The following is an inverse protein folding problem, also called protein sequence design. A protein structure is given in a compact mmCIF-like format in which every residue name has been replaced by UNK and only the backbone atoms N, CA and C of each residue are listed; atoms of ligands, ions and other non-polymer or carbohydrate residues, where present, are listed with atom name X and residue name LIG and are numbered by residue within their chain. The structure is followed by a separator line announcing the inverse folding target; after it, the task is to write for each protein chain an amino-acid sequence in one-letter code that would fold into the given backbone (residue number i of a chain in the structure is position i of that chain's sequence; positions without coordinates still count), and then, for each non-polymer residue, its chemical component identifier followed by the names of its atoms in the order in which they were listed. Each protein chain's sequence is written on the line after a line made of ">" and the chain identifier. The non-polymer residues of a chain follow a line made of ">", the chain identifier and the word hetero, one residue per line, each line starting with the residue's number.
data_IF_500320239663
#
_entry.id   IF_500320239663
#
_cell.length_a   1.000
_cell.length_b   1.000
_cell.length_c   1.000
_cell.angle_alpha   90.00
_cell.angle_beta   90.00
_cell.angle_gamma   90.00
#
_symmetry.space_group_name_H-M   'P 1'
#
loop_
_entity.id
_entity.type
_entity.pdbx_description
1 polymer ?
#
# COMPACT_ATOMS: atom_id res chain seq x y z
N UNK A 1 22.46 19.84 4.53
CA UNK A 1 22.05 19.64 3.07
C UNK A 1 22.38 18.15 2.84
N UNK A 2 22.20 17.56 3.53
CA UNK A 2 22.13 15.80 3.56
C UNK A 2 20.68 15.31 3.46
N UNK A 3 19.88 15.76 3.70
CA UNK A 3 18.51 14.74 4.22
C UNK A 3 17.88 14.47 3.20
N UNK A 4 17.96 15.45 1.70
CA UNK A 4 17.04 15.16 0.92
C UNK A 4 17.34 13.82 -0.33
N UNK A 5 18.97 13.93 -0.76
CA UNK A 5 19.49 12.27 -0.84
C UNK A 5 18.85 11.32 -0.13
N UNK A 6 19.08 11.36 0.97
CA UNK A 6 18.65 9.96 1.57
C UNK A 6 17.58 9.29 1.51
N UNK A 7 16.01 10.24 1.35
CA UNK A 7 15.27 10.00 1.24
C UNK A 7 14.45 9.90 0.21
N UNK A 8 15.72 10.54 -1.15
CA UNK A 8 15.45 9.73 -2.23
C UNK A 8 15.97 8.70 -2.85
N UNK A 9 17.24 7.97 -2.16
CA UNK A 9 17.43 6.73 -2.74
C UNK A 9 16.94 5.37 -1.85
N UNK A 10 16.57 5.91 -0.62
CA UNK A 10 15.64 4.99 0.22
C UNK A 10 14.42 4.48 -0.64
N UNK A 11 13.52 5.44 -1.11
CA UNK A 11 12.93 5.39 -2.12
C UNK A 11 12.99 4.53 -3.75
N UNK A 12 13.87 4.86 -3.72
CA UNK A 12 14.26 4.60 -5.22
C UNK A 12 14.75 2.81 -5.03
N UNK A 13 14.86 2.30 -3.63
CA UNK A 13 15.11 1.12 -3.55
C UNK A 13 13.89 -0.31 -3.60
N UNK A 14 12.71 0.49 -3.76
CA UNK A 14 11.45 -0.50 -4.13
C UNK A 14 11.49 -1.09 -2.35
N UNK A 15 12.47 -1.56 -1.55
CA UNK A 15 11.98 -2.46 -0.21
C UNK A 15 11.01 -1.51 0.77
N UNK A 16 11.04 -0.28 0.59
CA UNK A 16 10.40 0.40 1.44
C UNK A 16 9.10 0.71 0.84
N UNK A 17 8.71 0.66 -0.23
CA UNK A 17 7.56 0.77 -1.08
C UNK A 17 6.67 -1.01 -0.17
N UNK A 18 7.48 -2.33 -0.73
CA UNK A 18 7.00 -3.32 -0.30
C UNK A 18 6.32 -3.60 1.05
N UNK A 19 7.57 -2.90 1.99
CA UNK A 19 7.29 -2.89 3.43
C UNK A 19 6.18 -1.78 4.21
N UNK A 20 5.78 -0.96 3.39
CA UNK A 20 4.27 0.24 3.15
C UNK A 20 3.46 -0.73 2.85
N UNK A 21 3.36 -1.38 1.74
CA UNK A 21 2.10 -2.10 1.46
C UNK A 21 1.94 -3.17 2.14
N UNK A 22 2.84 -3.77 2.75
CA UNK A 22 2.80 -4.83 3.40
C UNK A 22 2.09 -4.38 5.20
N UNK A 23 2.89 -3.59 5.42
CA UNK A 23 1.90 -2.71 6.45
C UNK A 23 0.18 -2.31 6.43
N UNK A 24 0.52 -1.93 5.02
CA UNK A 24 -1.09 -1.14 4.56
C UNK A 24 -2.21 -2.41 4.38
N UNK A 25 -1.28 -3.99 4.30
CA UNK A 25 -2.21 -5.10 3.83
C UNK A 25 -2.26 -5.91 5.32
N UNK A 26 -2.04 -5.81 6.22
CA UNK A 26 -1.80 -6.35 7.70
C UNK A 26 -3.08 -5.88 8.36
N UNK A 27 -2.98 -4.16 8.23
CA UNK A 27 -3.58 -3.56 9.02
C UNK A 27 -5.56 -3.39 7.74
N UNK A 28 -5.60 -3.89 6.96
CA UNK A 28 -6.53 -3.99 6.37
C UNK A 28 -6.75 -5.59 6.11
N UNK A 29 -6.43 -6.50 7.07
CA UNK A 29 -6.62 -7.97 7.26
C UNK A 29 -6.12 -8.70 5.83
N UNK A 30 -5.91 -8.25 4.91
CA UNK A 30 -5.95 -8.56 3.31
C UNK A 30 -4.11 -8.64 3.42
N UNK A 31 -4.14 -9.89 2.03
CA UNK A 31 -2.68 -10.51 1.40
C UNK A 31 -1.92 -8.74 0.25
N UNK A 32 -0.82 -8.48 0.95
CA UNK A 32 -0.14 -7.72 0.45
C UNK A 32 0.30 -7.98 -1.20
N UNK A 33 0.26 -9.22 -1.68
CA UNK A 33 0.42 -9.96 -3.01
C UNK A 33 -1.11 -9.65 -3.84
N UNK A 34 -2.05 -9.76 -3.02
CA UNK A 34 -2.99 -10.91 -3.52
C UNK A 34 -4.16 -9.99 -2.53
N UNK A 35 -4.35 -8.96 -2.72
CA UNK A 35 -5.70 -7.77 -3.01
C UNK A 35 -6.53 -7.56 -3.75
N UNK A 36 -6.08 -7.91 -4.63
CA UNK A 36 -7.13 -7.41 -5.98
C UNK A 36 -6.22 -5.81 -6.61
N UNK A 37 -6.45 -5.56 -7.78
CA UNK A 37 -6.05 -4.02 -8.72
C UNK A 37 -6.69 -3.16 -7.98
N UNK A 38 -7.70 -2.97 -7.42
CA UNK A 38 -8.45 -1.75 -7.13
C UNK A 38 -7.74 -1.29 -5.75
N UNK A 39 -7.98 -2.75 -4.61
CA UNK A 39 -7.04 -2.05 -3.24
C UNK A 39 -5.68 -2.09 -3.42
N UNK A 40 -4.86 -2.56 -4.12
CA UNK A 40 -3.68 -2.31 -4.58
C UNK A 40 -3.55 -0.83 -4.80
N UNK A 41 -4.16 -0.07 -6.04
CA UNK A 41 -4.73 1.35 -6.40
C UNK A 41 -4.24 2.47 -4.71
N UNK A 42 -5.66 1.38 -4.38
CA UNK A 42 -5.57 2.32 -2.93
C UNK A 42 -5.08 2.39 -2.24
N UNK A 43 -4.17 1.51 -1.71
CA UNK A 43 -3.32 1.08 -0.80
C UNK A 43 -1.74 2.28 -1.48
N UNK A 44 -1.80 2.39 -2.53
CA UNK A 44 -0.56 2.94 -3.20
C UNK A 44 -1.04 4.74 -2.84
N UNK A 45 -2.47 4.87 -2.73
CA UNK A 45 -2.96 6.13 -2.92
C UNK A 45 -3.10 6.77 -1.60
N UNK A 46 -2.89 5.37 -0.60
CA UNK A 46 -2.95 6.38 1.17
C UNK A 46 -1.39 6.32 1.49
N UNK A 47 -0.62 5.83 0.74
CA UNK A 47 0.78 5.50 1.01
C UNK A 47 1.13 6.73 0.45
N UNK A 48 0.90 7.43 -0.65
CA UNK A 48 1.21 8.44 -1.53
C UNK A 48 2.24 7.97 -2.22
N UNK A 49 2.30 6.69 -2.62
CA UNK A 49 2.92 6.17 -3.56
C UNK A 49 2.58 6.65 -5.23
N UNK A 50 1.58 6.96 -5.30
CA UNK A 50 0.94 7.12 -6.63
C UNK A 50 -0.73 6.43 -6.52
N UNK A 51 -0.86 6.27 -7.86
CA UNK A 51 -2.55 5.23 -7.65
C UNK A 51 -3.61 6.27 -7.64
N UNK A 52 -5.10 5.16 -7.43
CA UNK A 52 -6.53 6.24 -7.24
C UNK A 52 -6.97 5.55 -5.91
N UNK A 53 -7.62 6.95 -5.40
CA UNK A 53 -9.05 6.27 -4.69
C UNK A 53 -10.00 5.43 -5.15
N UNK A 54 -9.97 4.68 -4.24
CA UNK A 54 -11.06 3.80 -4.49
C UNK A 54 -11.57 3.08 -3.19
N UNK A 55 -13.06 2.73 -3.05
CA UNK A 55 -13.86 2.72 -1.96
C UNK A 55 -13.22 1.18 -1.19
N UNK A 56 -13.07 0.86 -0.21
CA UNK A 56 -12.59 -0.48 0.56
C UNK A 56 -13.98 -0.65 0.95
N UNK A 57 -13.88 -2.19 0.34
CA UNK A 57 -15.13 -2.94 0.84
C UNK A 57 -14.51 -4.22 1.68
N UNK A 58 -15.36 -4.32 2.95
CA UNK A 58 -14.54 -4.96 3.74
C UNK A 58 -16.12 -6.82 3.94
N UNK A 59 -15.59 -7.61 4.28
CA UNK A 59 -16.57 -8.53 4.12
C UNK A 59 -16.45 -8.87 5.85
N UNK A 60 -17.65 -9.37 6.43
CA UNK A 60 -18.43 -9.66 7.83
C UNK A 60 -17.62 -10.12 8.87
N UNK A 61 -16.31 -10.51 8.33
CA UNK A 61 -15.24 -11.13 9.36
C UNK A 61 -14.07 -10.01 9.35
N UNK A 62 -14.16 -8.61 8.80
CA UNK A 62 -13.34 -7.91 8.82
C UNK A 62 -12.47 -7.62 7.79
N UNK A 63 -12.07 -9.03 6.95
CA UNK A 63 -11.51 -9.01 6.09
C UNK A 63 -11.79 -7.74 4.80
N UNK A 64 -10.50 -7.53 4.05
CA UNK A 64 -10.95 -6.81 2.94
C UNK A 64 -10.97 -7.69 2.11
N UNK A 65 -12.52 -7.15 1.20
CA UNK A 65 -12.71 -7.72 -0.02
C UNK A 65 -12.12 -8.10 -1.31
N UNK A 66 -11.67 -8.92 -2.07
CA UNK A 66 -10.70 -8.92 -3.42
C UNK A 66 -11.45 -8.00 -4.24
N UNK A 67 -10.55 -6.75 -4.81
CA UNK A 67 -11.52 -5.93 -5.62
C UNK A 67 -10.31 -5.43 -6.91
#
# INVERSE_FOLDING_TARGET
>A
MFDWIVKTVVDASGVTSQLKVAEWARLNQTNAFDMGPKNYQRCLHDLGLGGKYHELEYNENGSLKYQ
#
